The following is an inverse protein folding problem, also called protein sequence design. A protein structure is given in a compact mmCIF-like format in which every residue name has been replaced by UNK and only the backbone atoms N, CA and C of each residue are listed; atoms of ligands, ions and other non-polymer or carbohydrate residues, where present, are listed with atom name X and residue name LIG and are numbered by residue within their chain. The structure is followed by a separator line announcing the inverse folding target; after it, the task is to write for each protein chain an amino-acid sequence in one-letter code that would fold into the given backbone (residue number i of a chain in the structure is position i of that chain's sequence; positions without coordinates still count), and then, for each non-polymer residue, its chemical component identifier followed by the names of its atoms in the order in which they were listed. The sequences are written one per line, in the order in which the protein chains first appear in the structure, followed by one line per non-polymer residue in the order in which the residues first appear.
data_IF_614683579507
#
_entry.id   IF_614683579507
#
_cell.length_a   1.000
_cell.length_b   1.000
_cell.length_c   1.000
_cell.angle_alpha   90.00
_cell.angle_beta   90.00
_cell.angle_gamma   90.00
#
_symmetry.space_group_name_H-M   'P 1'
#
loop_
_entity.id
_entity.type
_entity.pdbx_description
1 polymer ?
#
# COMPACT_ATOMS: atom_id res chain seq x y z
N UNK A 1 -27.99 2.88 -20.37
CA UNK A 1 -27.41 3.96 -21.45
C UNK A 1 -27.24 5.33 -20.92
N UNK A 2 -26.19 5.36 -19.87
CA UNK A 2 -24.62 6.13 -20.51
C UNK A 2 -24.09 6.33 -19.23
N UNK A 3 -22.75 6.24 -18.90
CA UNK A 3 -21.51 6.00 -19.60
C UNK A 3 -20.82 5.44 -18.55
N UNK A 4 -20.29 4.08 -18.98
CA UNK A 4 -18.87 3.56 -18.12
C UNK A 4 -17.77 3.60 -19.12
N UNK A 5 -17.09 4.82 -18.99
CA UNK A 5 -15.76 4.89 -19.64
C UNK A 5 -14.69 5.72 -18.38
N UNK A 6 -13.85 5.28 -17.78
CA UNK A 6 -12.57 5.46 -17.60
C UNK A 6 -11.85 4.88 -17.03
N UNK A 7 -12.10 3.24 -18.07
CA UNK A 7 -11.19 2.43 -17.61
C UNK A 7 -9.92 2.26 -18.99
N UNK A 8 -9.07 3.36 -18.84
CA UNK A 8 -7.89 3.48 -19.79
C UNK A 8 -6.84 2.23 -19.26
N UNK A 9 -6.53 1.41 -19.71
CA UNK A 9 -5.21 0.76 -19.33
C UNK A 9 -3.89 1.63 -19.40
N UNK A 10 -4.06 3.07 -19.40
CA UNK A 10 -2.92 4.35 -19.65
C UNK A 10 -3.24 5.12 -18.43
N UNK A 11 -4.26 4.93 -17.57
CA UNK A 11 -4.49 5.70 -16.25
C UNK A 11 -3.04 5.97 -15.78
N UNK A 12 -3.18 6.94 -14.44
CA UNK A 12 -2.23 7.42 -14.44
C UNK A 12 -1.28 6.75 -13.72
N UNK A 13 0.17 6.68 -14.20
CA UNK A 13 1.09 5.57 -13.22
C UNK A 13 1.33 6.32 -11.99
N UNK A 14 1.52 5.19 -10.73
CA UNK A 14 1.21 6.47 -9.34
C UNK A 14 2.95 5.56 -8.72
N UNK A 15 3.84 6.08 -8.89
CA UNK A 15 4.99 5.82 -7.93
C UNK A 15 4.56 5.58 -6.47
N UNK A 16 4.61 4.31 -6.54
CA UNK A 16 3.98 3.31 -5.25
C UNK A 16 4.15 2.11 -5.12
N UNK A 17 3.92 1.30 -4.13
CA UNK A 17 4.01 0.20 -3.91
C UNK A 17 3.02 -0.55 -3.73
N UNK A 18 2.24 -1.32 -4.24
CA UNK A 18 0.90 -2.07 -3.29
C UNK A 18 1.35 -3.79 -2.99
N UNK A 19 0.77 -4.13 -1.86
CA UNK A 19 0.40 -5.38 -1.06
C UNK A 19 -1.30 -5.56 -0.88
N UNK A 20 -1.22 -7.14 -0.82
CA UNK A 20 -1.96 -7.96 -0.12
C UNK A 20 -1.59 -8.45 1.22
N UNK A 21 -2.30 -7.72 2.31
CA UNK A 21 -2.49 -8.30 4.07
C UNK A 21 -3.31 -9.50 4.43
N UNK A 22 -3.48 -10.27 4.29
CA UNK A 22 -4.45 -11.06 5.07
C UNK A 22 -5.88 -10.63 4.08
N UNK A 23 -6.23 -10.45 4.34
CA UNK A 23 -7.87 -8.88 3.57
C UNK A 23 -7.68 -7.48 3.27
N UNK A 24 -6.31 -7.04 3.76
CA UNK A 24 -6.53 -5.99 3.65
C UNK A 24 -5.48 -5.69 2.23
N UNK A 25 -5.72 -4.45 1.42
CA UNK A 25 -5.01 -4.50 -0.07
C UNK A 25 -4.23 -2.69 1.06
N UNK A 26 -3.09 -2.58 0.31
CA UNK A 26 -2.21 -1.48 1.01
C UNK A 26 -1.42 -0.89 0.01
N UNK A 27 -1.58 0.90 0.03
CA UNK A 27 -1.01 1.45 -1.06
C UNK A 27 0.10 1.95 -0.18
N UNK A 28 1.25 1.83 -0.07
CA UNK A 28 2.67 2.22 0.01
C UNK A 28 3.15 3.42 -1.11
N UNK A 29 2.73 4.56 -0.60
CA UNK A 29 3.47 6.15 -1.31
C UNK A 29 4.63 6.96 -0.57
N UNK A 30 5.10 7.60 -1.26
CA UNK A 30 6.20 8.39 -0.71
C UNK A 30 7.21 8.87 -1.62
N UNK A 31 8.19 9.61 -1.52
CA UNK A 31 9.36 10.13 -2.54
C UNK A 31 10.35 8.35 -3.21
N UNK A 32 10.84 8.82 -4.32
CA UNK A 32 11.72 7.78 -4.67
C UNK A 32 13.15 7.39 -3.72
N UNK A 33 13.43 6.44 -3.21
CA UNK A 33 14.18 6.31 -2.17
C UNK A 33 13.76 6.21 -0.84
N UNK A 34 12.54 6.04 -0.38
CA UNK A 34 11.62 6.74 0.88
C UNK A 34 11.95 5.32 1.71
N UNK A 35 12.26 3.95 1.16
CA UNK A 35 11.90 3.01 1.22
C UNK A 35 10.36 2.35 1.40
N UNK A 36 9.94 2.64 0.29
CA UNK A 36 8.44 1.42 -0.19
C UNK A 36 8.20 0.12 -0.12
N UNK A 37 8.94 0.01 -0.90
CA UNK A 37 9.70 -1.50 -1.11
C UNK A 37 10.00 -2.44 -0.40
N UNK A 38 11.49 -2.05 0.33
CA UNK A 38 11.67 -2.38 2.13
C UNK A 38 10.31 -2.48 2.72
N UNK A 39 9.93 -1.39 3.29
CA UNK A 39 8.44 -1.60 4.11
C UNK A 39 7.95 -2.85 3.51
N UNK A 40 7.04 -2.75 2.04
CA UNK A 40 6.72 -3.81 1.44
C UNK A 40 7.04 -5.32 1.73
N UNK A 41 8.03 -5.17 1.50
CA UNK A 41 8.77 -7.05 1.59
C UNK A 41 8.91 -7.47 3.40
N UNK A 42 9.29 -6.48 4.34
CA UNK A 42 9.05 -6.45 5.71
C UNK A 42 7.39 -6.99 5.43
N UNK A 43 6.64 -6.23 5.74
CA UNK A 43 5.26 -6.23 5.89
C UNK A 43 4.85 -7.93 5.60
N UNK A 44 4.80 -7.94 3.54
CA UNK A 44 4.54 -9.53 3.19
C UNK A 44 5.10 -10.36 4.31
N UNK A 45 6.42 -10.47 4.30
CA UNK A 45 7.11 -11.66 5.18
C UNK A 45 6.49 -11.77 6.55
N UNK A 46 6.24 -10.75 7.44
CA UNK A 46 5.82 -10.81 8.39
C UNK A 46 4.27 -11.41 8.67
N UNK A 47 3.30 -10.85 7.49
CA UNK A 47 2.23 -11.70 7.41
C UNK A 47 2.39 -13.03 7.14
N UNK A 48 3.18 -13.56 6.11
CA UNK A 48 3.52 -14.67 5.94
C UNK A 48 4.16 -15.25 7.11
N UNK A 49 4.87 -14.79 8.14
CA UNK A 49 4.98 -15.71 9.23
C UNK A 49 3.59 -16.13 10.41
N UNK A 50 3.32 -14.93 10.34
CA UNK A 50 2.03 -14.84 11.27
C UNK A 50 0.70 -15.76 10.60
N UNK A 51 0.83 -16.95 9.40
CA UNK A 51 0.05 -17.82 8.74
C UNK A 51 -1.33 -16.95 7.95
N UNK A 52 -0.71 -15.52 7.41
CA UNK A 52 -1.70 -15.15 6.56
C UNK A 52 -1.68 -14.99 5.04
N UNK A 53 -2.96 -14.71 4.11
CA UNK A 53 -2.20 -14.74 2.97
C UNK A 53 -1.17 -13.05 2.83
N UNK A 54 -0.01 -13.59 2.11
CA UNK A 54 0.22 -11.92 1.52
C UNK A 54 0.78 -11.84 0.17
N UNK A 55 0.84 -11.01 -0.78
CA UNK A 55 0.80 -11.08 -2.26
C UNK A 55 1.22 -9.46 -2.33
N UNK A 56 2.43 -9.63 -3.54
CA UNK A 56 2.84 -8.36 -4.45
C UNK A 56 1.90 -7.95 -5.08
N UNK A 57 0.80 -6.89 -4.96
CA UNK A 57 0.50 -6.43 -6.19
C UNK A 57 1.07 -5.59 -7.84
N UNK A 58 2.03 -4.78 -7.18
CA UNK A 58 2.69 -4.22 -7.96
C UNK A 58 3.96 -3.37 -7.13
N UNK A 59 4.86 -3.35 -7.84
CA UNK A 59 6.10 -2.20 -6.79
C UNK A 59 6.78 -1.09 -7.54
N UNK A 60 6.93 -0.17 -7.43
CA UNK A 60 7.36 1.26 -8.02
C UNK A 60 6.42 1.67 -9.09
N UNK A 61 5.66 0.99 -9.52
CA UNK A 61 4.11 1.78 -10.54
C UNK A 61 3.30 0.72 -10.52
N UNK A 62 2.43 1.39 -9.95
CA UNK A 62 0.63 1.17 -9.90
C UNK A 62 -0.15 2.45 -10.56
N UNK A 63 -1.09 1.12 -11.39
CA UNK A 63 -2.11 1.89 -11.64
C UNK A 63 -3.53 2.00 -10.60
N UNK A 64 -4.07 3.04 -10.78
CA UNK A 64 -4.92 3.50 -9.34
C UNK A 64 -6.06 3.66 -10.70
N UNK A 65 -7.75 2.92 -10.35
CA UNK A 65 -8.64 2.76 -10.89
C UNK A 65 -9.47 3.12 -9.90
N UNK A 66 -10.96 4.05 -9.60
CA UNK A 66 -11.95 3.84 -8.80
C UNK A 66 -12.76 3.22 -9.61
N UNK A 67 -13.23 1.88 -8.36
CA UNK A 67 -14.37 1.24 -9.09
C UNK A 67 -15.19 1.38 -8.51
N UNK A 68 -16.36 0.26 -8.46
CA UNK A 68 -17.46 0.70 -7.39
C UNK A 68 -17.48 0.07 -6.18
N UNK A 69 -16.64 -0.84 -5.68
CA UNK A 69 -16.58 -0.79 -4.20
C UNK A 69 -15.30 -0.37 -3.53
N UNK A 70 -14.37 0.69 -4.20
CA UNK A 70 -13.39 1.91 -3.61
C UNK A 70 -12.21 1.81 -5.06
N UNK A 71 -11.60 1.93 -4.20
CA UNK A 71 -9.78 2.28 -4.83
C UNK A 71 -9.42 0.94 -5.35
N UNK A 72 -8.81 0.68 -6.49
CA UNK A 72 -8.19 -0.48 -7.15
C UNK A 72 -7.01 -0.23 -7.41
N UNK A 73 -5.99 -0.65 -7.08
CA UNK A 73 -4.55 -0.51 -7.55
C UNK A 73 -4.02 -1.83 -8.39
N UNK A 74 -3.43 -1.91 -9.49
CA UNK A 74 -3.35 -2.71 -10.46
C UNK A 74 -2.04 -2.63 -10.30
N UNK A 75 -1.09 -3.71 -10.81
CA UNK A 75 0.19 -3.98 -10.99
C UNK A 75 1.04 -3.39 -12.60
N UNK A 76 2.09 -2.74 -12.89
CA UNK A 76 1.97 -2.73 -13.83
C UNK A 76 2.64 -3.58 -14.73
N UNK A 77 2.19 -3.35 -15.73
CA UNK A 77 2.75 -5.13 -16.92
C UNK A 77 4.11 -5.54 -17.35
N UNK A 78 4.72 -6.62 -17.01
CA UNK A 78 5.80 -7.14 -16.87
C UNK A 78 6.68 -6.93 -15.71
N UNK A 79 6.25 -6.31 -14.89
CA UNK A 79 7.00 -6.78 -13.34
C UNK A 79 6.56 -7.69 -12.57
N UNK A 80 5.64 -8.88 -13.33
CA UNK A 80 4.72 -9.57 -12.18
C UNK A 80 5.40 -10.11 -11.14
N UNK A 81 5.16 -10.14 -10.05
CA UNK A 81 5.55 -10.20 -8.61
C UNK A 81 7.13 -10.50 -8.32
N UNK A 82 7.43 -9.49 -8.62
CA UNK A 82 9.03 -9.00 -8.50
C UNK A 82 8.82 -7.78 -7.93
N UNK A 83 9.82 -7.61 -7.13
CA UNK A 83 10.25 -6.17 -6.02
C UNK A 83 12.19 -5.62 -5.78
N UNK A 84 12.32 -5.01 -5.98
CA UNK A 84 13.79 -5.00 -5.59
C UNK A 84 13.97 -4.64 -4.06
N UNK A 85 15.30 -5.52 -4.11
CA UNK A 85 15.72 -5.56 -2.89
C UNK A 85 17.24 -5.31 -3.06
N UNK A 86 17.24 -4.15 -2.40
CA UNK A 86 18.17 -3.39 -2.60
C UNK A 86 19.67 -3.75 -1.84
N UNK A 87 20.81 -4.08 -2.71
CA UNK A 87 21.63 -4.98 -2.39
C UNK A 87 21.86 -6.16 -3.14
N UNK A 88 20.61 -6.65 -3.34
CA UNK A 88 20.58 -8.21 -3.64
C UNK A 88 19.91 -8.36 -5.57
N UNK A 89 19.26 -7.32 -5.34
CA UNK A 89 18.39 -7.22 -6.76
C UNK A 89 17.30 -7.88 -7.08
N UNK A 90 16.36 -7.86 -8.17
CA UNK A 90 14.87 -8.39 -8.18
C UNK A 90 14.88 -9.54 -7.53
N UNK A 91 13.55 -9.78 -6.66
CA UNK A 91 12.99 -10.79 -5.99
C UNK A 91 11.78 -11.57 -6.46
N UNK A 92 11.39 -12.69 -5.68
CA UNK A 92 10.14 -12.92 -6.67
C UNK A 92 9.03 -12.93 -5.05
N UNK A 93 7.91 -12.63 -5.19
CA UNK A 93 6.40 -13.19 -4.26
C UNK A 93 5.54 -13.79 -5.13
N UNK A 94 4.21 -13.61 -4.12
CA UNK A 94 3.44 -14.24 -4.43
C UNK A 94 2.39 -13.00 -5.17
N UNK A 95 1.94 -13.09 -6.53
CA UNK A 95 1.51 -12.47 -6.80
C UNK A 95 -0.01 -11.94 -7.26
N UNK A 96 -0.70 -11.03 -7.22
CA UNK A 96 -2.29 -10.62 -7.19
C UNK A 96 -2.11 -9.74 -8.68
N UNK A 97 -2.71 -9.65 -9.54
CA UNK A 97 -2.72 -8.75 -10.60
C UNK A 97 -3.16 -7.48 -10.13
N UNK A 98 -4.28 -7.45 -8.91
CA UNK A 98 -5.34 -6.65 -9.00
C UNK A 98 -5.48 -6.52 -7.11
N UNK A 99 -5.74 -5.15 -6.41
CA UNK A 99 -6.31 -5.32 -4.47
C UNK A 99 -6.98 -4.21 -4.77
N UNK A 100 -8.45 -4.59 -4.10
CA UNK A 100 -8.51 -3.02 -3.15
C UNK A 100 -7.88 -2.87 -2.50
N UNK A 101 -7.82 -1.13 -2.11
CA UNK A 101 -6.92 -0.69 -1.35
C UNK A 101 -8.23 -0.44 -0.37
N UNK A 102 -7.63 -0.74 1.18
CA UNK A 102 -8.06 -0.23 2.36
C UNK A 102 -7.60 0.95 3.08
N UNK A 103 -6.12 0.97 2.85
CA UNK A 103 -5.22 1.70 3.65
C UNK A 103 -4.31 2.27 2.81
N UNK A 104 -3.93 3.41 3.21
CA UNK A 104 -2.52 4.30 2.89
C UNK A 104 -1.86 4.33 3.60
N UNK A 105 -0.28 3.84 2.92
CA UNK A 105 0.86 4.17 4.00
C UNK A 105 1.73 5.19 3.63
N UNK A 106 2.05 6.47 4.27
CA UNK A 106 2.65 7.55 3.04
C UNK A 106 3.96 7.45 4.05
N UNK A 107 4.68 7.09 3.13
CA UNK A 107 6.25 7.52 3.57
C UNK A 107 6.97 8.75 3.49
N UNK A 108 7.11 9.81 4.71
CA UNK A 108 7.15 11.38 4.95
C UNK A 108 8.48 11.69 5.46
N UNK A 109 9.23 12.40 5.72
CA UNK A 109 9.98 12.63 6.31
C UNK A 109 9.86 13.00 7.84
N UNK A 110 10.39 12.74 8.64
CA UNK A 110 10.11 12.70 10.36
C UNK A 110 9.21 14.05 10.74
N UNK A 111 9.80 15.40 10.13
CA UNK A 111 9.57 16.60 10.48
C UNK A 111 8.16 16.74 9.87
N UNK A 112 7.38 15.96 8.99
CA UNK A 112 6.47 17.11 8.28
C UNK A 112 5.06 15.68 8.93
N UNK A 113 5.47 14.78 9.95
CA UNK A 113 4.64 13.77 10.43
C UNK A 113 4.54 14.59 12.21
N UNK A 114 2.70 14.93 11.76
CA UNK A 114 2.59 15.61 13.44
C UNK A 114 2.60 14.29 14.19
N UNK A 115 2.72 14.88 15.73
CA UNK A 115 2.96 14.06 16.97
C UNK A 115 1.63 13.25 17.70
N UNK A 116 0.40 14.05 16.89
CA UNK A 116 -0.87 13.68 17.12
C UNK A 116 -1.84 14.75 16.07
N UNK A 117 -1.80 13.44 14.77
CA UNK A 117 -2.78 13.90 13.51
C UNK A 117 -3.98 14.33 13.92
N UNK A 118 -4.68 15.06 13.60
CA UNK A 118 -5.86 15.50 13.42
C UNK A 118 -6.62 14.52 12.00
N UNK A 119 -8.05 14.15 12.36
CA UNK A 119 -8.51 13.08 11.79
C UNK A 119 -8.36 13.36 10.33
N UNK A 120 -8.51 14.57 9.90
CA UNK A 120 -7.98 14.97 8.47
C UNK A 120 -6.98 14.58 8.20
N UNK A 121 -5.89 14.68 8.48
CA UNK A 121 -4.64 14.04 8.13
C UNK A 121 -4.69 12.54 7.76
N UNK A 122 -6.18 11.91 8.62
CA UNK A 122 -5.67 10.62 8.68
C UNK A 122 -6.64 9.66 7.36
N UNK A 123 -6.89 10.90 6.82
CA UNK A 123 -7.76 10.38 5.46
C UNK A 123 -6.99 11.19 3.88
N UNK A 124 -7.04 10.31 3.02
CA UNK A 124 -6.69 10.78 1.55
C UNK A 124 -7.65 10.34 0.70
N UNK A 125 -7.66 11.51 -0.34
CA UNK A 125 -8.93 11.43 -1.40
C UNK A 125 -8.44 10.55 -2.51
N UNK A 126 -9.13 10.28 -3.13
CA UNK A 126 -9.22 9.52 -4.57
C UNK A 126 -9.97 10.00 -5.37
N UNK A 127 -10.39 10.95 -6.11
CA UNK A 127 -11.91 11.21 -6.64
C UNK A 127 -12.86 11.57 -5.49
N UNK A 128 -13.75 10.55 -5.76
CA UNK A 128 -15.13 10.77 -4.88
C UNK A 128 -14.94 9.41 -3.34
N UNK A 129 -13.85 8.66 -3.71
CA UNK A 129 -13.23 7.73 -2.51
C UNK A 129 -12.20 8.40 -1.26
N UNK A 130 -12.60 8.21 0.09
CA UNK A 130 -11.57 8.48 0.55
C UNK A 130 -11.25 7.45 1.67
N UNK A 131 -9.70 7.11 1.70
CA UNK A 131 -9.11 5.91 2.31
C UNK A 131 -8.32 6.65 3.51
N UNK A 132 -8.63 5.70 4.73
CA UNK A 132 -7.30 5.56 5.81
C UNK A 132 -6.34 6.02 5.44
N UNK A 133 -5.42 6.70 6.19
CA UNK A 133 -3.94 7.13 5.46
C UNK A 133 -3.52 7.02 6.88
N UNK A 134 -2.29 6.49 6.49
CA UNK A 134 -1.42 6.26 8.00
C UNK A 134 -0.30 7.03 7.37
N UNK A 135 0.35 8.13 7.82
CA UNK A 135 1.92 8.46 7.72
C UNK A 135 3.23 7.66 8.53
N UNK A 136 4.09 7.77 8.10
CA UNK A 136 4.94 6.80 8.70
C UNK A 136 6.72 7.17 8.65
N UNK A 137 7.90 7.53 9.07
CA UNK A 137 9.00 8.18 9.14
C UNK A 137 9.59 7.14 7.59
N UNK A 138 9.86 8.24 6.70
CA UNK A 138 10.95 7.49 6.03
C UNK A 138 12.39 6.90 6.71
N UNK A 139 13.03 5.81 6.13
CA UNK A 139 13.53 5.01 6.63
C UNK A 139 14.26 4.74 8.15
N UNK A 140 12.79 4.65 8.88
CA UNK A 140 13.19 3.71 10.17
C UNK A 140 11.52 2.57 10.63
N UNK A 141 12.28 1.85 9.97
CA UNK A 141 11.16 0.20 10.19
C UNK A 141 11.09 0.18 11.52
N UNK A 142 11.45 0.15 12.59
CA UNK A 142 10.76 -0.11 13.70
C UNK A 142 9.44 0.80 13.70
N UNK A 143 9.86 1.86 13.51
CA UNK A 143 8.38 3.03 13.66
C UNK A 143 7.48 2.89 12.76
N UNK A 144 8.60 2.56 11.64
CA UNK A 144 7.16 1.96 10.44
C UNK A 144 6.25 1.21 10.84
N UNK A 145 7.18 -0.04 11.31
CA UNK A 145 6.01 -1.39 11.70
C UNK A 145 5.08 -1.20 12.63
N UNK A 146 5.35 -0.60 13.80
CA UNK A 146 4.48 -0.16 14.51
C UNK A 146 3.29 0.79 14.16
N UNK A 147 3.14 1.55 13.65
CA UNK A 147 2.52 2.68 13.12
C UNK A 147 1.47 1.68 12.51
N UNK A 148 1.94 1.06 11.15
CA UNK A 148 1.00 0.15 10.23
C UNK A 148 0.51 -0.39 11.27
N UNK A 149 1.23 -1.33 11.91
CA UNK A 149 0.19 -2.59 12.89
C UNK A 149 -0.65 -2.00 13.60
N UNK A 150 -0.86 -0.58 13.91
CA UNK A 150 -2.12 -0.12 14.76
C UNK A 150 -2.53 0.58 13.92
N UNK A 151 -2.64 0.96 13.08
CA UNK A 151 -3.29 1.37 11.84
C UNK A 151 -4.37 0.33 11.17
N UNK A 152 -3.57 -0.92 10.97
CA UNK A 152 -4.57 -2.48 10.43
C UNK A 152 -5.38 -3.29 11.52
N UNK A 153 -4.79 -2.78 12.70
CA UNK A 153 -5.87 -3.16 14.13
C UNK A 153 -7.12 -1.96 14.06
N UNK A 154 -6.70 -0.77 13.81
CA UNK A 154 -8.02 -0.08 13.80
C UNK A 154 -9.08 0.07 12.46
N UNK A 155 -8.72 -0.93 11.67
CA UNK A 155 -9.58 -1.42 10.31
C UNK A 155 -10.02 -2.69 10.94
N UNK A 156 -9.18 -3.19 11.10
CA UNK A 156 -9.85 -5.20 11.68
C UNK A 156 -11.07 -5.06 12.61
N UNK A 157 -10.84 -4.26 13.67
CA UNK A 157 -11.59 -3.48 14.85
C UNK A 157 -11.55 -4.89 15.20
N UNK A 158 -12.30 -5.65 15.73
CA UNK A 158 -12.47 -7.53 16.57
C UNK A 158 -11.48 -8.17 15.35
N UNK A 159 -11.14 -8.22 14.46
CA UNK A 159 -10.61 -9.09 13.12
C UNK A 159 -9.00 -9.40 13.94
N UNK A 160 -8.77 -10.30 13.25
CA UNK A 160 -7.35 -10.51 13.38
C UNK A 160 -6.51 -9.56 12.60
N UNK A 161 -5.61 -8.77 13.26
CA UNK A 161 -4.08 -8.37 12.09
C UNK A 161 -3.15 -9.00 11.74
N UNK A 162 -3.05 -8.76 10.50
CA UNK A 162 -2.23 -9.43 9.44
C UNK A 162 -0.70 -9.57 9.88
N UNK A 163 -0.18 -8.37 10.53
CA UNK A 163 1.16 -8.51 11.29
C UNK A 163 1.28 -8.44 12.54
#
# INVERSE_FOLDING_TARGET
MTDTRLTSPDGPCHHATAVILGRFGLLLRGPSGAGKSSLALHLLGEAERNGHFAALVGDDRVHLSVGAAGLVAEGARGLEGRIELRGHGLIRRIRETQALIHLVIDLRPIGEIERLPDDAACAVPFGPVQLPCQAVPEADLPRQLLLVRHALLRLAGEGACPL
#
